data_IF_459478731960
#
_entry.id   IF_459478731960
#
_cell.length_a   1.000
_cell.length_b   1.000
_cell.length_c   1.000
_cell.angle_alpha   90.00
_cell.angle_beta   90.00
_cell.angle_gamma   90.00
#
_symmetry.space_group_name_H-M   'P 1'
#
loop_
_entity.id
_entity.type
_entity.pdbx_description
1 polymer ?
#
# COMPACT_ATOMS: atom_id res chain seq x y z
N UNK A 1 -14.65 31.66 66.71
CA UNK A 1 -15.01 30.61 65.78
C UNK A 1 -15.04 31.07 63.94
N UNK A 2 -13.71 31.05 63.49
CA UNK A 2 -13.50 31.52 61.73
C UNK A 2 -13.88 30.10 60.93
N UNK A 3 -14.61 29.91 60.28
CA UNK A 3 -14.29 28.56 59.20
C UNK A 3 -13.79 28.79 57.85
N UNK A 4 -12.98 28.33 57.61
CA UNK A 4 -11.67 28.51 56.69
C UNK A 4 -11.98 27.49 55.82
N UNK A 5 -12.49 28.13 54.69
CA UNK A 5 -13.24 27.22 53.42
C UNK A 5 -12.31 27.21 52.52
N UNK A 6 -12.12 26.04 52.38
CA UNK A 6 -10.91 25.45 51.21
C UNK A 6 -11.47 25.59 50.03
N UNK A 7 -10.78 26.08 49.07
CA UNK A 7 -11.50 25.97 47.55
C UNK A 7 -10.41 25.29 47.04
N UNK A 8 -11.22 23.50 46.94
CA UNK A 8 -10.07 22.59 45.99
C UNK A 8 -10.40 22.99 44.55
N UNK A 9 -9.25 23.68 43.81
CA UNK A 9 -9.74 24.10 42.64
C UNK A 9 -9.24 22.71 41.94
N UNK A 10 -10.59 22.02 41.59
CA UNK A 10 -10.20 20.39 40.45
C UNK A 10 -9.60 21.70 39.19
N UNK A 11 -7.69 20.97 39.21
CA UNK A 11 -7.49 21.06 37.74
C UNK A 11 -7.12 20.15 37.04
N UNK A 12 -8.23 20.01 35.76
CA UNK A 12 -8.24 19.07 35.00
C UNK A 12 -7.46 18.79 33.94
N UNK A 13 -6.39 18.33 34.28
CA UNK A 13 -5.22 18.41 33.43
C UNK A 13 -5.74 17.76 32.37
N UNK A 14 -6.11 18.00 31.30
CA UNK A 14 -6.43 17.32 29.80
C UNK A 14 -5.25 16.95 29.18
N UNK A 15 -5.65 15.49 29.60
CA UNK A 15 -4.38 14.17 28.96
C UNK A 15 -4.95 14.55 27.32
N UNK A 16 -3.85 14.99 26.68
CA UNK A 16 -3.37 15.66 25.46
C UNK A 16 -3.50 13.79 25.04
N UNK A 17 -4.09 12.80 24.95
CA UNK A 17 -3.44 11.52 24.41
C UNK A 17 -2.92 11.82 22.85
N UNK A 18 -1.24 12.18 22.51
CA UNK A 18 -0.94 12.21 21.43
C UNK A 18 -1.15 10.72 21.05
N UNK A 19 -2.29 10.77 19.95
CA UNK A 19 -2.42 9.70 19.26
C UNK A 19 -1.73 9.92 18.70
N UNK A 20 -0.18 9.07 18.42
CA UNK A 20 0.77 8.32 18.14
C UNK A 20 0.28 8.30 16.72
N UNK A 21 0.71 8.87 15.41
CA UNK A 21 0.38 8.30 13.94
C UNK A 21 1.07 7.04 13.98
N UNK A 22 -0.12 6.14 14.00
CA UNK A 22 0.17 4.65 14.18
C UNK A 22 0.82 4.26 12.88
N UNK A 23 2.19 4.10 12.73
CA UNK A 23 3.00 3.81 11.65
C UNK A 23 2.42 2.64 10.99
N UNK A 24 2.46 2.36 9.58
CA UNK A 24 2.09 1.24 8.83
C UNK A 24 2.73 0.27 8.84
N UNK A 25 2.74 -1.05 9.72
CA UNK A 25 3.16 -1.55 10.03
C UNK A 25 3.78 -2.79 8.86
N UNK A 26 3.30 -2.75 8.34
CA UNK A 26 3.67 -3.89 7.01
C UNK A 26 4.32 -3.07 5.83
N UNK A 27 4.41 -1.81 5.29
CA UNK A 27 5.09 -1.21 4.49
C UNK A 27 6.07 -0.45 3.97
N UNK A 28 7.17 -0.90 4.23
CA UNK A 28 8.28 -0.33 3.49
C UNK A 28 8.47 0.69 2.53
N UNK A 29 7.91 1.89 2.31
CA UNK A 29 7.82 3.05 1.79
C UNK A 29 8.91 3.43 0.68
N UNK A 30 10.36 2.45 0.97
CA UNK A 30 10.97 2.66 0.15
C UNK A 30 11.29 1.84 -0.82
N UNK A 31 10.55 1.84 -1.90
CA UNK A 31 10.51 1.20 -3.28
C UNK A 31 10.00 2.07 -4.52
N UNK A 32 10.34 1.01 -5.56
CA UNK A 32 9.46 2.14 -6.98
C UNK A 32 8.79 0.61 -7.51
N UNK A 33 8.19 1.55 -8.49
CA UNK A 33 7.39 0.55 -9.73
C UNK A 33 7.86 1.29 -10.81
N UNK A 34 7.92 0.39 -11.68
CA UNK A 34 8.41 0.50 -13.31
C UNK A 34 7.35 0.16 -13.92
N UNK A 35 6.62 0.60 -15.07
CA UNK A 35 5.76 -0.36 -16.09
C UNK A 35 6.61 -0.41 -16.89
N UNK A 36 6.49 -1.78 -17.38
CA UNK A 36 7.30 -2.55 -18.35
C UNK A 36 6.05 -3.24 -19.67
N UNK A 37 6.91 -2.67 -21.01
CA UNK A 37 6.22 -3.47 -22.18
C UNK A 37 6.58 -4.92 -22.13
N UNK A 38 4.89 -5.54 -22.12
CA UNK A 38 4.89 -6.91 -22.27
C UNK A 38 5.62 -7.38 -24.12
N UNK A 39 6.82 -7.30 -23.99
CA UNK A 39 6.88 -7.62 -25.02
C UNK A 39 5.75 -8.43 -26.43
N UNK A 40 5.83 -9.63 -27.02
CA UNK A 40 5.17 -10.49 -27.69
C UNK A 40 3.28 -10.30 -27.20
N UNK A 41 3.68 -10.68 -25.95
CA UNK A 41 2.52 -10.63 -24.84
C UNK A 41 1.44 -10.01 -25.58
N UNK A 42 0.25 -10.26 -25.64
CA UNK A 42 -1.14 -9.06 -25.67
C UNK A 42 -2.10 -8.83 -24.45
N UNK A 43 -0.74 -8.31 -23.46
CA UNK A 43 -0.96 -7.03 -21.88
C UNK A 43 -2.29 -6.40 -22.03
N UNK A 44 -3.56 -6.97 -23.13
CA UNK A 44 -5.04 -6.50 -22.89
C UNK A 44 -5.68 -7.12 -22.10
N UNK A 45 -5.96 -7.28 -20.89
CA UNK A 45 -6.61 -7.93 -20.34
C UNK A 45 -7.03 -6.49 -19.44
N UNK A 46 -8.05 -6.15 -19.89
CA UNK A 46 -7.91 -4.58 -18.45
C UNK A 46 -8.15 -4.94 -17.23
N UNK A 47 -8.70 -6.14 -16.72
CA UNK A 47 -8.57 -6.75 -15.28
C UNK A 47 -7.24 -6.80 -14.77
N UNK A 48 -6.11 -6.48 -15.56
CA UNK A 48 -5.07 -6.74 -14.50
C UNK A 48 -4.07 -5.62 -15.06
N UNK A 49 -2.54 -5.67 -14.39
CA UNK A 49 -1.75 -4.61 -14.50
C UNK A 49 -0.51 -5.83 -14.76
N UNK A 50 0.08 -5.48 -14.98
CA UNK A 50 2.07 -5.84 -15.32
C UNK A 50 2.80 -5.06 -15.11
N UNK A 51 3.49 -5.10 -14.31
CA UNK A 51 4.88 -4.26 -13.72
C UNK A 51 6.34 -4.84 -13.16
N UNK A 52 7.18 -4.04 -12.99
CA UNK A 52 8.19 -4.51 -11.88
C UNK A 52 7.91 -3.83 -10.71
N UNK A 53 8.40 -4.37 -9.63
CA UNK A 53 8.72 -3.47 -8.11
C UNK A 53 9.90 -4.21 -7.76
N UNK A 54 10.44 -3.00 -7.52
CA UNK A 54 11.89 -2.73 -6.46
C UNK A 54 11.94 -2.43 -4.82
N UNK A 55 12.28 -3.75 -4.20
CA UNK A 55 12.48 -2.99 -2.74
C UNK A 55 14.02 -3.52 -2.29
N UNK A 56 13.89 -2.64 -0.97
CA UNK A 56 15.35 -2.78 -0.68
C UNK A 56 15.21 -3.78 0.49
N UNK A 57 16.44 -4.29 1.19
CA UNK A 57 16.51 -5.02 2.10
C UNK A 57 17.47 -5.63 2.39
N UNK A 58 17.64 -6.61 3.57
CA UNK A 58 19.01 -7.04 3.90
C UNK A 58 19.13 -8.38 3.06
N UNK A 59 17.71 -9.07 3.55
CA UNK A 59 17.74 -10.73 2.74
C UNK A 59 16.48 -10.80 1.67
N UNK A 60 17.04 -11.28 1.02
CA UNK A 60 16.46 -11.65 -0.52
C UNK A 60 15.13 -12.00 -0.28
N UNK A 61 14.53 -13.14 0.02
CA UNK A 61 13.30 -13.88 0.51
C UNK A 61 12.60 -12.92 1.36
N UNK A 62 13.05 -11.96 2.14
CA UNK A 62 12.30 -10.84 2.86
C UNK A 62 11.94 -10.01 1.78
N UNK A 63 12.95 -9.57 1.28
CA UNK A 63 12.89 -8.68 0.52
C UNK A 63 11.80 -8.73 -0.88
N UNK A 64 11.45 -10.07 -1.03
CA UNK A 64 10.86 -10.39 -2.02
C UNK A 64 9.35 -10.56 -1.45
N UNK A 65 9.28 -10.90 -0.53
CA UNK A 65 7.85 -10.43 0.56
C UNK A 65 7.40 -9.28 0.50
N UNK A 66 8.40 -8.50 0.93
CA UNK A 66 7.92 -6.66 0.90
C UNK A 66 7.87 -6.72 -0.56
N UNK A 67 8.45 -6.61 -1.31
CA UNK A 67 8.02 -6.45 -2.96
C UNK A 67 6.55 -6.45 -3.45
N UNK A 68 6.16 -7.92 -3.29
CA UNK A 68 4.87 -8.30 -3.12
C UNK A 68 3.93 -7.80 -2.86
N UNK A 69 4.49 -7.04 -1.41
CA UNK A 69 3.45 -6.26 -0.66
C UNK A 69 2.97 -4.91 -1.04
N UNK A 70 4.23 -4.59 -1.44
CA UNK A 70 4.37 -3.13 -2.25
C UNK A 70 4.25 -2.97 -3.41
N UNK A 71 4.24 -4.00 -4.50
CA UNK A 71 3.19 -3.79 -5.60
C UNK A 71 2.22 -3.63 -5.62
N UNK A 72 1.37 -4.46 -4.45
CA UNK A 72 -0.20 -4.45 -4.06
C UNK A 72 -0.19 -2.74 -3.40
N UNK A 73 0.31 -2.32 -2.44
CA UNK A 73 -0.02 -0.89 -2.28
C UNK A 73 0.67 0.34 -3.08
N UNK A 74 1.30 0.43 -4.09
CA UNK A 74 1.53 0.85 -5.29
C UNK A 74 0.53 1.14 -5.89
N UNK A 75 -0.13 -0.25 -6.23
CA UNK A 75 -1.66 -0.23 -7.05
C UNK A 75 -2.36 0.82 -6.38
N UNK A 76 -2.58 0.51 -5.15
CA UNK A 76 -3.74 0.78 -4.19
C UNK A 76 -3.17 3.07 -4.04
N UNK A 77 -2.12 3.10 -3.87
CA UNK A 77 -1.95 4.53 -3.10
C UNK A 77 -0.79 4.79 -4.33
N UNK A 78 -0.31 4.64 -4.93
CA UNK A 78 0.52 5.78 -6.14
C UNK A 78 0.23 6.02 -7.46
N UNK A 79 -0.18 4.47 -7.68
CA UNK A 79 -0.75 3.87 -9.03
C UNK A 79 0.68 3.61 -9.94
N UNK A 80 0.42 3.83 -11.26
CA UNK A 80 1.87 3.20 -12.27
C UNK A 80 1.87 4.70 -12.97
N UNK A 81 2.87 4.78 -13.38
CA UNK A 81 3.88 5.94 -14.32
C UNK A 81 3.37 5.47 -15.87
N UNK A 82 3.21 6.15 -16.64
CA UNK A 82 3.14 5.87 -18.25
C UNK A 82 4.70 5.40 -18.40
N UNK A 83 4.57 4.41 -19.73
CA UNK A 83 6.01 3.94 -19.91
C UNK A 83 5.66 3.43 -21.19
N UNK A 84 6.42 4.31 -22.54
CA UNK A 84 6.29 3.44 -23.62
C UNK A 84 4.79 3.76 -24.22
N UNK A 85 4.01 3.10 -25.02
CA UNK A 85 3.00 2.91 -25.07
C UNK A 85 1.22 2.73 -23.86
N UNK A 86 1.89 2.38 -22.80
CA UNK A 86 1.22 2.16 -22.21
C UNK A 86 1.02 3.24 -21.31
N UNK A 87 -0.39 4.02 -20.90
CA UNK A 87 -0.72 5.02 -20.36
C UNK A 87 -0.41 4.52 -18.80
N UNK A 88 -0.65 5.66 -17.95
CA UNK A 88 -0.80 5.56 -16.48
C UNK A 88 -1.77 5.06 -15.82
N UNK A 89 -1.17 4.03 -14.77
CA UNK A 89 -2.84 3.83 -14.10
C UNK A 89 -2.82 4.46 -12.33
N UNK A 90 -4.06 5.17 -12.97
CA UNK A 90 -4.82 5.86 -11.53
C UNK A 90 -4.23 5.38 -10.48
N UNK A 91 -4.24 5.59 -9.24
CA UNK A 91 -3.96 4.95 -7.58
C UNK A 91 -5.52 4.66 -7.03
N UNK A 92 -5.74 3.82 -6.58
CA UNK A 92 -7.00 2.76 -6.47
C UNK A 92 -7.56 3.77 -5.44
N UNK A 93 -7.12 4.36 -4.38
CA UNK A 93 -7.47 5.23 -3.72
C UNK A 93 -7.67 6.61 -3.64
N UNK A 94 -7.25 6.92 -4.54
CA UNK A 94 -7.29 8.85 -5.14
C UNK A 94 -6.92 9.41 -4.06
N UNK A 95 -7.73 9.89 -3.14
CA UNK A 95 -6.98 11.08 -1.91
C UNK A 95 -7.23 10.14 -0.69
N UNK A 96 -7.71 9.22 -0.71
CA UNK A 96 -7.82 8.68 0.87
C UNK A 96 -6.57 7.85 0.98
N UNK A 97 -6.11 8.02 1.94
CA UNK A 97 -4.80 8.01 2.96
C UNK A 97 -5.01 6.76 3.89
N UNK A 98 -3.69 6.10 3.37
CA UNK A 98 -3.56 4.53 4.39
C UNK A 98 -3.94 4.87 5.83
N UNK A 99 -3.69 5.87 6.47
CA UNK A 99 -4.13 6.64 8.01
C UNK A 99 -5.51 6.54 8.36
N UNK A 100 -6.33 7.14 7.46
CA UNK A 100 -7.81 6.80 7.24
C UNK A 100 -8.52 5.46 7.99
N UNK A 101 -7.82 4.24 7.19
CA UNK A 101 -8.58 3.48 7.23
C UNK A 101 -7.40 2.24 7.78
N UNK A 102 -6.27 2.76 8.80
CA UNK A 102 -5.23 2.08 9.07
C UNK A 102 -5.48 0.63 9.95
N UNK A 103 -6.36 0.20 10.40
CA UNK A 103 -6.91 -0.97 11.00
C UNK A 103 -7.08 -1.99 10.09
N UNK A 104 -7.45 -1.12 9.22
CA UNK A 104 -8.72 -2.49 7.60
C UNK A 104 -6.92 -2.51 6.84
N UNK A 105 -6.17 -1.49 6.54
CA UNK A 105 -4.72 -2.39 5.31
C UNK A 105 -3.85 -2.69 6.43
N UNK A 106 -3.46 -2.28 7.87
CA UNK A 106 -2.65 -3.47 8.39
C UNK A 106 -2.97 -4.84 8.58
N UNK A 107 -4.38 -5.02 8.66
CA UNK A 107 -4.70 -6.73 8.65
C UNK A 107 -4.85 -7.36 6.96
N UNK A 108 -5.21 -6.55 5.99
CA UNK A 108 -5.34 -6.38 4.67
C UNK A 108 -3.72 -6.83 4.51
N UNK A 109 -2.78 -6.24 4.55
CA UNK A 109 -1.28 -6.39 4.62
C UNK A 109 -0.66 -7.42 5.13
N UNK A 110 -1.03 -8.10 6.25
CA UNK A 110 -1.05 -9.23 7.02
C UNK A 110 -0.80 -10.83 5.91
N UNK A 111 -1.62 -10.33 5.00
CA UNK A 111 -2.02 -12.15 4.24
C UNK A 111 -2.90 -10.90 3.07
N UNK A 112 -3.94 -11.13 3.29
CA UNK A 112 -5.13 -10.59 2.48
C UNK A 112 -4.55 -10.26 0.77
N UNK A 113 -3.52 -9.60 0.84
CA UNK A 113 -3.64 -9.20 -0.74
C UNK A 113 -2.36 -9.96 -1.71
N UNK A 114 -2.53 -10.86 -1.01
CA UNK A 114 -1.76 -12.11 -1.56
C UNK A 114 -2.68 -12.89 -2.90
N UNK A 115 -3.44 -13.13 -2.38
CA UNK A 115 -4.89 -13.36 -3.81
C UNK A 115 -4.87 -12.77 -4.55
N UNK A 116 -4.42 -11.00 -4.92
CA UNK A 116 -4.53 -10.78 -5.97
C UNK A 116 -3.20 -10.39 -7.05
N UNK A 117 -2.50 -11.11 -6.24
CA UNK A 117 -0.85 -10.99 -6.95
C UNK A 117 -0.82 -12.26 -8.15
N UNK A 118 0.45 -12.50 -8.42
CA UNK A 118 0.85 -13.14 -9.21
C UNK A 118 2.04 -12.90 -9.50
N UNK A 119 3.29 -13.91 -9.19
CA UNK A 119 4.55 -13.31 -9.73
C UNK A 119 4.64 -13.94 -11.40
N UNK A 120 5.68 -13.18 -11.86
CA UNK A 120 5.31 -13.52 -13.65
C UNK A 120 6.77 -14.05 -13.56
N UNK A 121 7.60 -13.76 -13.22
CA UNK A 121 9.18 -13.91 -12.95
C UNK A 121 9.98 -15.13 -11.74
N UNK A 122 8.92 -15.76 -11.32
CA UNK A 122 9.07 -16.67 -9.88
C UNK A 122 10.15 -17.42 -10.15
N UNK A 123 11.26 -17.41 -9.07
CA UNK A 123 12.56 -18.06 -9.56
C UNK A 123 13.50 -17.35 -10.08
N UNK A 124 13.43 -16.26 -10.95
CA UNK A 124 14.22 -15.35 -11.47
C UNK A 124 14.59 -13.41 -11.53
N UNK A 125 13.98 -13.16 -10.11
CA UNK A 125 13.83 -12.24 -9.68
C UNK A 125 15.29 -11.28 -9.92
N UNK A 126 15.52 -10.05 -10.22
CA UNK A 126 16.43 -9.44 -10.48
C UNK A 126 17.24 -9.12 -9.07
N UNK A 127 18.15 -9.37 -8.91
CA UNK A 127 18.76 -9.22 -7.49
C UNK A 127 20.40 -8.34 -7.64
N UNK A 128 20.63 -7.00 -6.73
CA UNK A 128 21.51 -5.88 -6.98
C UNK A 128 22.09 -5.60 -5.60
N UNK A 129 23.15 -5.78 -5.50
CA UNK A 129 23.88 -5.61 -4.00
C UNK A 129 23.86 -3.76 -3.96
N UNK A 130 23.42 -3.46 -2.94
CA UNK A 130 23.96 -1.87 -2.94
C UNK A 130 24.36 -1.58 -1.90
N UNK A 131 25.02 -0.82 -1.48
CA UNK A 131 25.72 -0.25 -0.55
C UNK A 131 24.98 -0.39 0.84
N UNK A 132 23.68 -0.38 1.13
CA UNK A 132 23.08 -0.96 2.74
C UNK A 132 22.35 -2.06 2.26
N UNK A 133 22.28 -3.06 1.34
CA UNK A 133 21.59 -4.27 1.16
C UNK A 133 21.70 -5.03 0.21
N UNK A 134 20.48 -5.29 -0.22
CA UNK A 134 20.06 -5.45 -1.65
C UNK A 134 18.75 -4.85 -2.11
N UNK A 135 18.99 -4.81 -3.51
CA UNK A 135 17.78 -4.50 -4.34
C UNK A 135 16.95 -5.74 -5.18
N UNK A 136 16.00 -5.70 -4.38
CA UNK A 136 15.51 -6.74 -5.62
C UNK A 136 13.75 -6.33 -6.33
N UNK A 137 13.99 -7.08 -7.52
CA UNK A 137 13.32 -6.67 -8.35
C UNK A 137 12.21 -8.02 -8.85
N UNK A 138 11.09 -7.64 -8.88
CA UNK A 138 10.02 -8.44 -9.50
C UNK A 138 8.78 -8.02 -9.77
N UNK A 139 8.80 -9.26 -11.33
CA UNK A 139 7.40 -8.93 -12.25
C UNK A 139 6.55 -9.43 -11.74
N UNK A 140 5.38 -9.05 -11.34
CA UNK A 140 4.14 -8.97 -10.76
C UNK A 140 3.21 -8.72 -11.95
N UNK A 141 1.88 -9.80 -11.75
CA UNK A 141 1.10 -9.47 -12.52
C UNK A 141 -0.21 -8.96 -11.09
N UNK A 142 -0.92 -7.85 -11.20
CA UNK A 142 -1.92 -7.35 -9.82
C UNK A 142 -3.70 -7.76 -10.71
N UNK A 143 -4.44 -8.32 -10.19
CA UNK A 143 -5.98 -8.07 -10.23
C UNK A 143 -6.43 -7.01 -10.05
N UNK A 144 -6.55 -5.76 -10.87
CA UNK A 144 -7.25 -4.95 -9.88
C UNK A 144 -8.20 -4.52 -10.19
N UNK A 145 -9.21 -5.60 -10.98
CA UNK A 145 -10.52 -5.70 -10.97
C UNK A 145 -10.84 -6.21 -9.41
N UNK A 146 -10.61 -7.47 -9.47
CA UNK A 146 -10.77 -8.09 -8.01
C UNK A 146 -10.62 -7.17 -6.42
N UNK A 147 -8.89 -6.73 -6.88
CA UNK A 147 -8.95 -5.55 -5.52
C UNK A 147 -9.89 -4.30 -5.57
N UNK A 148 -10.41 -3.69 -7.05
CA UNK A 148 -10.91 -3.08 -6.42
C UNK A 148 -12.63 -3.02 -5.95
N UNK A 149 -12.82 -4.26 -6.34
CA UNK A 149 -14.37 -4.78 -6.06
C UNK A 149 -14.19 -5.37 -4.37
N UNK A 150 -13.05 -5.53 -3.86
CA UNK A 150 -13.19 -6.06 -2.72
C UNK A 150 -12.92 -5.01 -1.72
N UNK A 151 -12.26 -3.73 -2.07
CA UNK A 151 -12.50 -2.38 -1.27
C UNK A 151 -13.44 -2.09 -1.55
N UNK A 152 -14.76 -2.25 -2.52
CA UNK A 152 -15.95 -1.67 -1.99
C UNK A 152 -16.54 -2.27 -1.76
N UNK A 153 -16.48 -3.52 -1.55
CA UNK A 153 -17.53 -4.48 -0.70
C UNK A 153 -17.14 -4.06 0.75
N UNK A 154 -15.83 -4.39 1.13
CA UNK A 154 -15.48 -3.46 2.41
C UNK A 154 -15.97 -2.40 3.01
N UNK A 155 -16.43 -1.36 1.97
CA UNK A 155 -16.94 0.14 2.07
C UNK A 155 -15.64 1.30 1.90
N UNK A 156 -14.33 0.80 1.70
CA UNK A 156 -13.27 1.34 1.68
C UNK A 156 -13.13 2.34 0.33
N UNK A 157 -13.56 1.88 -0.41
CA UNK A 157 -13.86 2.69 -1.85
C UNK A 157 -15.16 3.17 -2.16
N UNK A 158 -15.55 4.27 -2.03
CA UNK A 158 -16.67 5.05 -1.94
C UNK A 158 -17.04 4.95 -3.75
N UNK A 159 -17.98 4.86 -4.02
CA UNK A 159 -18.69 4.71 -5.74
C UNK A 159 -19.07 6.59 -5.86
N UNK A 160 -18.56 6.43 -7.42
CA UNK A 160 -19.11 7.98 -7.55
C UNK A 160 -20.65 8.24 -6.85
N UNK A 161 -21.32 7.72 -6.98
CA UNK A 161 -22.74 7.76 -7.12
C UNK A 161 -22.39 8.26 -5.55
N UNK A 162 -22.19 7.77 -4.75
CA UNK A 162 -21.91 8.41 -3.19
C UNK A 162 -21.38 9.05 -2.97
N UNK A 163 -20.78 9.90 -4.08
CA UNK A 163 -20.02 11.11 -3.66
C UNK A 163 -21.01 12.56 -4.06
N UNK A 164 -21.99 11.94 -4.59
CA UNK A 164 -22.93 13.14 -5.07
C UNK A 164 -24.18 13.39 -4.58
N UNK A 165 -25.01 12.19 -3.31
CA UNK A 165 -25.29 12.33 -2.66
C UNK A 165 -25.07 13.33 -1.25
#
# INVERSE_FOLDING_TARGET
MKVLRFFIAFMRLGLISAQGIAKDKFIDYNYEVTREECGSCKCSDPNYVIFMVYSYGKKEATTTDICLRNAVHGIMFKGLPASGQLGAVSALMGSTSYSEHNEYFNEFFKSAYKQYISETNKGNQTVIKCAKGLKVGIKVKVNIKLLKQRLKNDGILKDFKDMMM
#
